data_IF_380396994020
#
_entry.id   IF_380396994020
#
_cell.length_a   1.000
_cell.length_b   1.000
_cell.length_c   1.000
_cell.angle_alpha   90.00
_cell.angle_beta   90.00
_cell.angle_gamma   90.00
#
_symmetry.space_group_name_H-M   'P 1'
#
loop_
_entity.id
_entity.type
_entity.pdbx_description
1 polymer ?
#
# COMPACT_ATOMS: atom_id res chain seq x y z
N UNK A 1 -32.97 -10.58 -2.31
CA UNK A 1 -31.93 -9.70 -3.21
C UNK A 1 -30.89 -9.70 -1.76
N UNK A 2 -29.18 -10.46 -1.88
CA UNK A 2 -28.73 -10.36 -0.44
C UNK A 2 -27.79 -8.80 -1.10
N UNK A 3 -28.12 -7.81 -0.60
CA UNK A 3 -27.73 -6.53 -0.68
C UNK A 3 -26.00 -6.97 -0.41
N UNK A 4 -25.34 -6.32 -1.89
CA UNK A 4 -23.81 -6.11 -1.78
C UNK A 4 -23.58 -5.00 -0.71
N UNK A 5 -23.25 -5.62 0.69
CA UNK A 5 -23.01 -4.88 1.24
C UNK A 5 -21.42 -4.72 1.53
N UNK A 6 -20.28 -4.25 1.15
CA UNK A 6 -19.13 -4.28 1.79
C UNK A 6 -18.89 -4.06 3.11
N UNK A 7 -18.50 -4.47 4.06
CA UNK A 7 -17.99 -4.32 5.19
C UNK A 7 -17.08 -2.95 5.00
N UNK A 8 -16.61 -2.34 6.31
CA UNK A 8 -15.89 -1.16 6.02
C UNK A 8 -14.31 -1.39 5.97
N UNK A 9 -13.95 -2.52 6.28
CA UNK A 9 -12.36 -2.96 5.80
C UNK A 9 -12.37 -3.28 4.58
N UNK A 10 -13.64 -3.63 3.72
CA UNK A 10 -13.62 -4.19 2.26
C UNK A 10 -13.86 -2.74 1.51
N UNK A 11 -14.18 -1.84 2.08
CA UNK A 11 -14.39 -0.40 1.30
C UNK A 11 -13.23 0.68 1.46
N UNK A 12 -12.39 0.36 2.81
CA UNK A 12 -11.13 0.75 3.08
C UNK A 12 -9.88 0.11 2.36
N UNK A 13 -9.76 -0.98 2.43
CA UNK A 13 -8.99 -1.94 1.19
C UNK A 13 -9.13 -1.52 -0.52
N UNK A 14 -10.58 -1.38 -0.96
CA UNK A 14 -10.60 -0.89 -2.47
C UNK A 14 -9.88 0.05 -2.70
N UNK A 15 -10.45 1.18 -1.25
CA UNK A 15 -9.94 3.21 -1.90
C UNK A 15 -8.75 2.95 -2.17
N UNK A 16 -7.75 2.18 -0.71
CA UNK A 16 -6.54 2.35 -0.77
C UNK A 16 -6.14 1.72 -1.58
N UNK A 17 -6.33 0.30 -2.33
CA UNK A 17 -5.61 0.40 -3.45
C UNK A 17 -5.74 0.75 -4.58
N UNK A 18 -7.15 1.85 -5.02
CA UNK A 18 -6.79 2.73 -6.05
C UNK A 18 -5.84 3.40 -6.19
N UNK A 19 -5.73 4.35 -4.40
CA UNK A 19 -5.26 5.37 -4.74
C UNK A 19 -3.46 4.95 -5.17
N UNK A 20 -3.07 3.58 -4.76
CA UNK A 20 -1.87 2.84 -4.86
C UNK A 20 -1.82 2.86 -6.85
N UNK A 21 -2.73 2.45 -7.17
CA UNK A 21 -2.78 2.49 -8.52
C UNK A 21 -2.65 3.83 -9.52
N UNK A 22 -3.34 4.63 -9.00
CA UNK A 22 -3.71 5.75 -9.32
C UNK A 22 -2.20 6.22 -9.74
N UNK A 23 -1.05 6.71 -7.84
CA UNK A 23 -0.23 6.91 -8.33
C UNK A 23 0.95 6.07 -9.06
N UNK A 24 0.72 4.62 -8.83
CA UNK A 24 1.66 4.34 -10.02
C UNK A 24 1.35 4.65 -11.42
N UNK A 25 0.16 4.68 -11.94
CA UNK A 25 0.00 5.42 -13.29
C UNK A 25 0.28 6.60 -13.91
N UNK A 26 0.08 7.90 -12.39
CA UNK A 26 0.54 9.21 -12.98
C UNK A 26 1.95 9.40 -12.63
N UNK A 27 2.46 8.95 -11.51
CA UNK A 27 3.83 9.08 -11.53
C UNK A 27 5.31 8.51 -11.88
N UNK A 28 6.14 9.41 -12.95
CA UNK A 28 7.28 8.52 -13.11
C UNK A 28 8.30 7.57 -12.14
N UNK A 29 8.43 7.77 -11.34
CA UNK A 29 9.41 7.34 -10.00
C UNK A 29 8.97 7.86 -8.71
N UNK A 30 7.82 6.75 -8.22
CA UNK A 30 7.37 7.08 -7.14
C UNK A 30 7.90 5.64 -6.08
N UNK A 31 7.47 5.94 -4.85
CA UNK A 31 8.33 5.46 -3.31
C UNK A 31 7.68 5.23 -2.59
N UNK A 32 7.65 4.08 -1.88
CA UNK A 32 6.52 3.87 -0.71
C UNK A 32 7.65 4.04 0.22
N UNK A 33 7.52 4.75 1.36
CA UNK A 33 8.40 5.01 2.60
C UNK A 33 7.89 3.93 3.35
N UNK A 34 8.80 3.05 4.11
CA UNK A 34 8.65 1.92 5.02
C UNK A 34 9.38 2.08 5.90
N UNK A 35 8.73 2.40 7.43
CA UNK A 35 9.21 2.73 8.55
C UNK A 35 9.33 1.51 9.67
N UNK A 36 8.83 0.14 9.06
CA UNK A 36 8.76 -1.18 10.18
C UNK A 36 7.87 -1.43 10.68
N UNK A 37 6.91 -0.39 10.97
CA UNK A 37 6.09 0.05 11.70
C UNK A 37 4.69 -0.48 11.35
N UNK A 38 3.55 -1.03 12.03
CA UNK A 38 2.38 -1.88 11.72
C UNK A 38 1.60 -0.88 10.37
N UNK A 39 1.52 0.85 10.33
CA UNK A 39 0.58 1.19 9.42
C UNK A 39 1.53 0.99 7.64
N UNK A 40 3.10 1.00 8.05
CA UNK A 40 3.96 0.69 7.13
C UNK A 40 3.49 -0.62 6.05
N UNK A 41 3.71 -1.54 7.03
CA UNK A 41 3.05 -2.89 6.87
C UNK A 41 2.21 -3.47 6.19
N UNK A 42 0.98 -2.44 6.48
CA UNK A 42 -0.61 -3.28 6.10
C UNK A 42 -0.45 -1.90 4.96
N UNK A 43 -0.04 -1.33 4.40
CA UNK A 43 0.43 -0.31 3.09
C UNK A 43 1.28 -1.40 2.28
N UNK A 44 2.24 -1.95 2.66
CA UNK A 44 3.11 -2.49 1.92
C UNK A 44 2.00 -4.19 1.50
N UNK A 45 1.29 -4.34 2.00
CA UNK A 45 -0.07 -5.43 1.67
C UNK A 45 -0.76 -5.37 1.02
N UNK A 46 -1.25 -3.59 1.00
CA UNK A 46 -2.08 -3.36 -0.32
C UNK A 46 -1.47 -3.03 -0.98
N UNK A 47 -0.07 -3.03 -1.24
CA UNK A 47 0.56 -2.32 -2.54
C UNK A 47 0.74 -3.63 -3.61
N UNK A 48 1.49 -4.60 -2.29
CA UNK A 48 1.01 -6.55 -3.18
C UNK A 48 -0.27 -6.56 -3.45
N UNK A 49 -1.21 -6.33 -3.24
CA UNK A 49 -2.77 -6.80 -3.61
C UNK A 49 -2.84 -5.72 -4.68
N UNK A 50 -2.63 -4.53 -4.70
CA UNK A 50 -3.00 -3.30 -5.85
C UNK A 50 -1.99 -4.22 -7.30
N UNK A 51 -1.20 -4.88 -6.80
CA UNK A 51 -0.63 -5.29 -8.11
C UNK A 51 0.01 -6.74 -8.62
N UNK A 52 -1.18 -7.89 -7.67
CA UNK A 52 -1.07 -8.77 -8.21
C UNK A 52 -1.76 -9.39 -9.49
N UNK A 53 -1.43 -10.56 -10.09
CA UNK A 53 -0.56 -11.04 -9.53
C UNK A 53 1.34 -10.57 -9.98
N UNK A 54 1.23 -9.43 -10.70
CA UNK A 54 2.19 -8.65 -11.15
C UNK A 54 3.04 -8.42 -9.47
N UNK A 55 4.75 -7.89 -9.95
CA UNK A 55 5.46 -7.16 -8.97
C UNK A 55 5.04 -5.58 -8.61
N UNK A 56 4.73 -5.36 -7.40
CA UNK A 56 4.96 -3.61 -7.21
C UNK A 56 6.06 -2.76 -7.82
N UNK A 57 5.18 -2.01 -8.69
CA UNK A 57 6.43 -1.08 -9.87
C UNK A 57 7.22 0.25 -9.55
N UNK A 58 7.31 -0.36 -8.01
CA UNK A 58 7.91 0.99 -7.49
C UNK A 58 8.61 0.43 -6.23
N UNK A 59 10.26 0.76 -5.84
CA UNK A 59 11.24 0.89 -4.75
C UNK A 59 10.03 0.88 -3.10
N UNK A 60 10.87 0.34 -2.26
CA UNK A 60 10.66 0.44 -0.46
C UNK A 60 11.95 1.16 -0.66
N UNK A 61 11.69 2.81 0.42
CA UNK A 61 12.53 3.40 1.10
C UNK A 61 12.33 3.61 2.56
N UNK A 62 13.36 3.23 2.55
CA UNK A 62 13.39 2.90 4.99
C UNK A 62 14.56 4.39 5.23
N UNK A 63 14.48 5.03 5.43
CA UNK A 63 14.59 6.35 6.35
C UNK A 63 15.15 5.81 7.42
N UNK A 64 16.51 5.54 8.02
CA UNK A 64 17.32 5.63 9.48
C UNK A 64 18.05 6.43 9.83
N UNK A 65 17.16 7.03 11.33
CA UNK A 65 17.64 7.96 11.74
C UNK A 65 18.50 7.56 12.80
N UNK A 66 18.74 6.32 12.48
CA UNK A 66 20.25 6.17 13.59
C UNK A 66 19.41 5.73 15.17
N UNK A 67 18.63 6.16 15.37
CA UNK A 67 17.80 6.34 17.00
C UNK A 67 15.93 5.23 16.75
N UNK A 68 16.61 3.77 16.52
CA UNK A 68 15.44 2.79 16.35
C UNK A 68 16.03 1.69 17.14
N UNK A 69 14.62 0.58 17.60
CA UNK A 69 14.55 -0.44 18.51
C UNK A 69 15.28 -1.23 17.26
N UNK A 70 17.00 -1.38 18.31
CA UNK A 70 17.72 -2.47 17.62
C UNK A 70 17.59 -3.90 18.76
#
# INVERSE_FOLDING_TARGET
>A
MNGYNLTNLKELEAEAIHIIREVAAEFENPVMLYSVGKDSSVMVRLAEKAFYPGKVPFPLMHVDSKWKFG
#
